data_IF_968495351565
#
_entry.id   IF_968495351565
#
_cell.length_a   1.000
_cell.length_b   1.000
_cell.length_c   1.000
_cell.angle_alpha   90.00
_cell.angle_beta   90.00
_cell.angle_gamma   90.00
#
_symmetry.space_group_name_H-M   'P 1'
#
loop_
_entity.id
_entity.type
_entity.pdbx_description
1 polymer ?
#
# COMPACT_ATOMS: atom_id res chain seq x y z
N UNK A 1 60.69 28.10 31.73
CA UNK A 1 59.11 27.96 31.37
C UNK A 1 58.73 27.31 30.75
N UNK A 2 58.44 26.05 30.67
CA UNK A 2 58.17 25.22 29.57
C UNK A 2 56.41 25.11 29.70
N UNK A 3 55.84 25.58 29.07
CA UNK A 3 54.00 25.42 28.73
C UNK A 3 53.72 23.95 27.84
N UNK A 4 53.13 23.31 28.78
CA UNK A 4 52.69 21.87 28.63
C UNK A 4 51.21 22.41 28.19
N UNK A 5 50.93 22.28 26.35
CA UNK A 5 49.85 22.10 26.32
C UNK A 5 49.28 20.90 25.80
N UNK A 6 47.94 20.81 27.05
CA UNK A 6 47.11 19.76 26.61
C UNK A 6 46.31 19.91 25.56
N UNK A 7 46.26 18.81 25.12
CA UNK A 7 45.49 19.00 23.42
C UNK A 7 44.35 17.51 23.69
N UNK A 8 43.00 18.34 24.55
CA UNK A 8 41.76 17.35 24.65
C UNK A 8 41.61 16.85 23.51
N UNK A 9 41.28 15.51 23.08
CA UNK A 9 40.86 14.86 22.36
C UNK A 9 39.28 14.68 22.54
N UNK A 10 38.61 15.45 21.87
CA UNK A 10 37.13 14.49 21.77
C UNK A 10 36.56 13.78 20.70
N UNK A 11 36.30 12.52 21.70
CA UNK A 11 35.94 11.68 20.81
C UNK A 11 34.57 11.82 20.44
N UNK A 12 34.61 12.23 19.55
CA UNK A 12 33.06 12.14 18.93
C UNK A 12 32.87 10.75 18.87
N UNK A 13 32.03 10.12 19.78
CA UNK A 13 31.15 8.89 19.68
C UNK A 13 30.30 9.06 18.83
N UNK A 14 30.08 8.45 17.55
CA UNK A 14 29.30 8.13 16.61
C UNK A 14 28.46 7.01 16.44
N UNK A 15 27.31 7.39 17.75
CA UNK A 15 26.45 6.33 17.76
C UNK A 15 25.89 6.05 16.35
N UNK A 16 25.87 4.99 15.74
CA UNK A 16 25.54 4.78 14.49
C UNK A 16 23.95 4.00 14.82
N UNK A 17 22.98 4.80 13.94
CA UNK A 17 21.83 4.38 14.00
C UNK A 17 22.06 2.87 13.56
N UNK A 18 22.06 1.76 13.87
CA UNK A 18 21.74 0.17 13.60
C UNK A 18 20.48 0.17 12.80
N UNK A 19 20.52 -0.06 11.65
CA UNK A 19 19.13 -0.08 10.78
C UNK A 19 18.64 -1.60 10.54
N UNK A 20 17.54 -2.01 11.07
CA UNK A 20 17.27 -3.26 10.95
C UNK A 20 16.14 -3.54 9.36
N UNK A 21 16.27 -4.46 8.83
CA UNK A 21 15.97 -5.48 7.84
C UNK A 21 14.74 -6.51 8.00
N UNK A 22 13.77 -6.46 7.35
CA UNK A 22 12.43 -7.17 7.48
C UNK A 22 11.86 -7.40 6.49
N UNK A 23 12.28 -9.03 5.92
CA UNK A 23 11.28 -9.72 5.13
C UNK A 23 9.79 -10.11 4.99
N UNK A 24 8.66 -9.71 4.52
CA UNK A 24 7.50 -10.24 5.06
C UNK A 24 7.08 -11.41 3.59
N UNK A 25 6.74 -12.73 3.89
CA UNK A 25 5.99 -13.53 3.06
C UNK A 25 4.85 -13.59 3.02
N UNK A 26 3.75 -13.41 2.33
CA UNK A 26 2.26 -13.59 2.66
C UNK A 26 1.87 -14.34 1.53
N UNK A 27 1.48 -16.02 1.76
CA UNK A 27 0.66 -17.21 1.50
C UNK A 27 -0.60 -17.15 1.55
N UNK A 28 -1.25 -17.75 0.65
CA UNK A 28 -2.64 -18.29 0.75
C UNK A 28 -2.88 -19.45 1.94
N UNK A 29 -4.15 -19.85 1.85
CA UNK A 29 -4.30 -20.67 3.15
C UNK A 29 -4.15 -21.99 2.36
N UNK A 30 -3.64 -22.10 1.04
CA UNK A 30 -2.73 -23.50 0.59
C UNK A 30 -1.53 -23.47 0.10
N UNK A 31 -0.83 -22.02 0.77
CA UNK A 31 0.41 -21.98 0.73
C UNK A 31 1.16 -21.46 -0.13
N UNK A 32 0.26 -20.93 -1.60
CA UNK A 32 0.75 -20.04 -2.46
C UNK A 32 1.38 -18.59 -2.46
N UNK A 33 2.01 -17.94 -2.99
CA UNK A 33 2.60 -16.98 -3.26
C UNK A 33 1.35 -15.74 -3.20
N UNK A 34 1.30 -15.18 -2.41
CA UNK A 34 0.03 -13.67 -2.57
C UNK A 34 0.50 -12.67 -2.98
N UNK A 35 0.21 -12.01 -4.55
CA UNK A 35 0.43 -10.89 -4.78
C UNK A 35 -0.09 -9.99 -4.17
N UNK A 36 0.43 -8.72 -4.09
CA UNK A 36 -0.57 -7.10 -4.08
C UNK A 36 -1.28 -7.23 -2.49
N UNK A 37 -0.64 -8.02 -1.66
CA UNK A 37 -1.10 -8.02 -0.16
C UNK A 37 -0.44 -6.72 0.28
N UNK A 38 -0.88 -6.04 1.06
CA UNK A 38 -0.48 -4.70 1.39
C UNK A 38 0.21 -5.13 3.16
N UNK A 39 1.57 -4.89 3.36
CA UNK A 39 2.02 -5.06 4.59
C UNK A 39 2.52 -3.68 5.07
N UNK A 40 2.24 -3.70 6.63
CA UNK A 40 2.19 -2.13 6.92
C UNK A 40 2.57 -2.87 8.23
N UNK A 41 4.67 -2.10 8.50
CA UNK A 41 5.29 -2.36 9.34
C UNK A 41 4.67 -1.00 10.45
N UNK A 42 4.64 -0.89 12.00
CA UNK A 42 4.42 0.19 12.68
C UNK A 42 5.51 0.14 14.02
N UNK A 43 6.48 0.23 13.66
CA UNK A 43 7.56 0.74 14.63
C UNK A 43 7.22 1.38 15.91
N UNK A 44 7.58 0.96 16.62
CA UNK A 44 7.02 1.77 18.16
C UNK A 44 8.29 3.26 18.11
N UNK A 45 9.25 3.01 17.90
CA UNK A 45 10.28 4.19 17.54
C UNK A 45 9.70 4.62 16.12
N UNK A 46 9.99 6.04 15.99
CA UNK A 46 9.16 6.86 14.75
C UNK A 46 10.38 7.95 14.11
N UNK A 47 11.73 7.49 14.88
CA UNK A 47 12.51 8.70 14.45
C UNK A 47 13.20 8.70 13.37
N UNK A 48 12.99 7.20 12.71
CA UNK A 48 13.58 6.86 11.66
C UNK A 48 12.01 6.54 10.64
N UNK A 49 12.80 7.61 9.14
CA UNK A 49 11.91 7.37 8.01
C UNK A 49 12.34 6.12 7.04
N UNK A 50 11.52 5.84 6.23
CA UNK A 50 12.05 4.69 4.94
C UNK A 50 12.92 5.57 4.33
N UNK A 51 13.98 5.43 3.39
CA UNK A 51 14.13 5.79 2.34
C UNK A 51 13.96 6.48 1.40
N UNK A 52 12.62 5.38 0.40
CA UNK A 52 11.63 5.41 -0.16
C UNK A 52 10.12 5.88 0.41
N UNK A 53 9.60 6.73 0.49
CA UNK A 53 8.11 7.37 1.21
C UNK A 53 7.35 6.77 -0.06
N UNK A 54 6.20 6.65 0.46
CA UNK A 54 4.57 6.46 0.08
C UNK A 54 4.32 7.49 -1.15
N UNK A 55 4.00 6.83 -2.36
CA UNK A 55 3.99 7.91 -3.59
C UNK A 55 2.46 9.04 -2.70
N UNK A 56 2.79 10.72 -2.23
CA UNK A 56 1.54 11.55 -2.24
C UNK A 56 0.61 11.57 -3.18
N UNK A 57 1.17 10.83 -4.21
CA UNK A 57 -0.14 10.84 -5.66
C UNK A 57 0.26 9.38 -6.50
N UNK A 58 -0.88 9.19 -6.64
CA UNK A 58 -1.37 8.06 -7.65
C UNK A 58 -2.36 8.57 -8.82
N UNK A 59 -1.82 7.95 -9.69
CA UNK A 59 -3.05 7.34 -11.12
C UNK A 59 -3.79 5.70 -11.18
N UNK A 60 -4.59 5.98 -11.07
CA UNK A 60 -5.90 4.83 -11.51
C UNK A 60 -6.44 4.77 -12.79
N UNK A 61 -5.52 3.89 -13.45
CA UNK A 61 -5.90 4.06 -14.46
C UNK A 61 -7.66 2.97 -14.87
N UNK A 62 -8.20 3.34 -15.69
CA UNK A 62 -9.93 2.88 -16.15
C UNK A 62 -9.59 2.16 -17.52
N UNK A 63 -9.06 0.64 -17.66
CA UNK A 63 -8.92 0.55 -19.07
C UNK A 63 -9.70 -1.59 -19.27
N UNK A 64 -10.05 -1.33 -20.12
CA UNK A 64 -10.34 -2.81 -20.21
C UNK A 64 -11.53 -3.42 -19.10
N UNK A 65 -12.66 -2.16 -18.46
CA UNK A 65 -13.35 -2.55 -17.62
C UNK A 65 -12.08 -3.00 -16.34
N UNK A 66 -11.21 -2.47 -15.79
CA UNK A 66 -10.59 -2.91 -14.73
C UNK A 66 -10.08 -1.28 -14.15
N UNK A 67 -9.68 -1.25 -13.02
CA UNK A 67 -8.98 -0.42 -12.06
C UNK A 67 -7.03 -0.99 -12.28
N UNK A 68 -6.27 0.06 -12.95
CA UNK A 68 -4.80 -0.09 -12.92
C UNK A 68 -4.38 0.52 -11.91
N UNK A 69 -3.11 0.25 -10.95
CA UNK A 69 -3.34 -0.82 -10.73
C UNK A 69 -4.45 -1.43 -9.73
N UNK A 70 -4.68 -2.82 -9.70
CA UNK A 70 -5.71 -3.16 -8.89
C UNK A 70 -5.92 -2.65 -7.11
N UNK A 71 -4.50 -2.22 -6.82
CA UNK A 71 -4.73 -1.96 -5.30
C UNK A 71 -3.11 -1.49 -5.63
N UNK A 72 -3.75 -0.11 -5.29
CA UNK A 72 -2.99 1.08 -5.28
C UNK A 72 -2.69 1.76 -3.33
N UNK A 73 -1.63 1.82 -3.62
CA UNK A 73 -0.96 1.79 -2.26
C UNK A 73 -0.19 2.98 -2.03
N UNK A 74 -0.90 3.83 -1.22
CA UNK A 74 -0.53 5.48 -1.13
C UNK A 74 -0.37 5.78 0.56
N UNK A 75 -0.23 6.47 1.14
CA UNK A 75 0.24 7.38 2.62
C UNK A 75 -1.41 7.83 2.73
N UNK A 76 -2.10 8.26 3.67
CA UNK A 76 -3.20 9.45 4.33
C UNK A 76 -2.65 10.33 4.04
N UNK A 77 -3.58 11.32 3.26
CA UNK A 77 -3.90 12.59 2.38
C UNK A 77 -3.12 12.45 1.08
N UNK A 78 -3.15 11.47 0.54
CA UNK A 78 -2.63 11.24 -0.94
C UNK A 78 -3.83 11.71 -1.75
N UNK A 79 -3.10 12.32 -2.92
CA UNK A 79 -4.09 12.53 -4.02
C UNK A 79 -4.22 11.67 -5.38
N UNK A 80 -5.27 11.06 -5.13
CA UNK A 80 -6.01 10.24 -6.59
C UNK A 80 -6.24 10.93 -7.83
N UNK A 81 -5.70 10.72 -8.90
CA UNK A 81 -6.06 10.94 -10.54
C UNK A 81 -6.75 9.64 -11.16
N UNK A 82 -8.20 9.62 -11.30
CA UNK A 82 -8.59 8.58 -12.31
C UNK A 82 -8.97 9.48 -13.87
N UNK A 83 -7.93 8.22 -14.63
CA UNK A 83 -8.16 8.58 -15.84
C UNK A 83 -8.16 7.35 -16.06
N UNK A 84 -10.03 7.57 -17.78
CA UNK A 84 -10.44 6.40 -18.19
C UNK A 84 -9.48 6.26 -19.53
N UNK A 85 -9.45 5.05 -19.59
CA UNK A 85 -8.79 5.14 -21.16
C UNK A 85 -10.15 3.81 -22.13
N UNK A 86 -10.57 3.66 -21.72
CA UNK A 86 -11.78 3.41 -22.39
C UNK A 86 -12.43 4.02 -22.99
N UNK A 87 -13.14 3.32 -24.21
CA UNK A 87 -13.66 4.44 -25.17
C UNK A 87 -15.51 4.86 -24.57
N UNK A 88 -15.66 4.07 -23.39
CA UNK A 88 -17.43 4.32 -23.04
C UNK A 88 -16.82 5.10 -21.82
N UNK A 89 -17.50 5.62 -20.93
CA UNK A 89 -18.02 5.61 -19.58
C UNK A 89 -17.77 4.91 -18.44
N UNK A 90 -17.01 5.40 -17.61
CA UNK A 90 -17.26 4.70 -16.18
C UNK A 90 -18.18 5.92 -15.06
N UNK A 91 -18.49 5.57 -13.93
CA UNK A 91 -18.93 5.84 -12.85
C UNK A 91 -18.33 5.40 -11.91
N UNK A 92 -17.26 5.50 -11.25
CA UNK A 92 -16.55 5.27 -10.06
C UNK A 92 -17.47 5.84 -8.61
N UNK A 93 -17.44 4.46 -8.40
CA UNK A 93 -18.02 4.94 -6.52
C UNK A 93 -16.90 3.97 -5.83
N UNK A 94 -16.83 5.03 -4.59
CA UNK A 94 -15.69 4.20 -3.62
C UNK A 94 -16.41 4.15 -2.03
N UNK A 95 -16.35 2.76 -1.50
CA UNK A 95 -17.01 2.63 -0.14
C UNK A 95 -15.74 1.83 0.67
N UNK A 96 -15.99 1.71 1.76
CA UNK A 96 -14.89 1.31 2.91
C UNK A 96 -14.82 -0.34 1.94
N UNK A 97 -13.61 -0.86 2.11
CA UNK A 97 -13.63 -2.14 1.84
C UNK A 97 -13.75 -3.56 3.27
N UNK A 98 -13.67 -4.64 2.56
CA UNK A 98 -13.85 -5.85 4.18
C UNK A 98 -15.30 -5.35 4.70
N UNK A 99 -15.32 -6.04 5.69
CA UNK A 99 -16.27 -6.01 6.74
C UNK A 99 -17.09 -4.68 6.53
N UNK A 100 -15.98 -3.33 6.73
CA UNK A 100 -16.63 -2.43 6.86
C UNK A 100 -17.75 -1.68 5.42
N UNK A 101 -17.61 -2.21 4.59
CA UNK A 101 -18.60 -2.30 3.65
C UNK A 101 -19.96 -2.25 3.80
N UNK A 102 -20.17 -2.86 5.15
CA UNK A 102 -21.65 -3.04 5.75
C UNK A 102 -22.07 -1.81 6.81
N UNK A 103 -20.76 -0.84 6.74
CA UNK A 103 -21.12 -0.08 7.68
C UNK A 103 -21.43 1.36 6.98
N UNK A 104 -22.43 2.41 6.60
CA UNK A 104 -23.17 2.83 6.15
C UNK A 104 -23.29 4.53 6.59
N UNK A 105 -22.32 4.52 7.16
CA UNK A 105 -22.02 6.04 8.18
C UNK A 105 -20.72 6.75 7.21
N UNK A 106 -19.99 5.75 6.66
CA UNK A 106 -19.06 6.52 5.79
C UNK A 106 -19.41 6.70 4.67
N UNK A 107 -19.41 8.75 4.14
CA UNK A 107 -19.80 8.71 2.63
C UNK A 107 -18.48 8.54 2.04
N UNK A 108 -18.37 7.28 0.98
CA UNK A 108 -17.80 7.61 -0.07
C UNK A 108 -17.64 8.70 -1.17
N UNK A 109 -16.82 8.70 -2.46
CA UNK A 109 -16.78 9.46 -3.33
C UNK A 109 -17.55 8.81 -4.22
N UNK A 110 -17.96 9.77 -5.73
CA UNK A 110 -18.58 8.81 -6.41
C UNK A 110 -18.61 10.28 -7.71
N UNK A 111 -18.07 9.82 -8.98
CA UNK A 111 -18.28 10.50 -10.21
C UNK A 111 -18.27 9.93 -11.48
N UNK A 112 -18.61 10.33 -12.53
CA UNK A 112 -18.37 10.07 -14.01
C UNK A 112 -17.17 10.42 -14.76
N UNK A 113 -16.52 9.38 -15.27
CA UNK A 113 -15.48 10.21 -15.83
C UNK A 113 -16.31 9.79 -17.60
N UNK A 114 -16.06 10.53 -19.02
CA UNK A 114 -16.06 9.93 -20.42
C UNK A 114 -15.56 8.91 -20.74
N UNK A 115 -15.81 8.17 -21.40
CA UNK A 115 -15.03 7.50 -22.22
C UNK A 115 -13.90 8.58 -23.32
N UNK A 116 -13.03 7.59 -23.51
CA UNK A 116 -12.04 7.90 -24.11
C UNK A 116 -12.79 8.58 -25.53
N UNK A 117 -12.48 9.61 -26.26
CA UNK A 117 -12.63 9.69 -27.71
C UNK A 117 -11.50 9.68 -28.74
N UNK A 118 -11.56 9.48 -30.39
CA UNK A 118 -10.48 9.47 -30.67
C UNK A 118 -9.61 11.48 -30.70
N UNK A 119 -10.64 12.47 -31.01
CA UNK A 119 -10.03 13.79 -30.22
C UNK A 119 -9.95 14.15 -29.38
N UNK A 120 -10.24 13.65 -28.45
CA UNK A 120 -10.46 14.22 -26.72
C UNK A 120 -10.14 12.79 -25.86
N UNK A 121 -9.41 13.65 -25.34
CA UNK A 121 -8.59 12.61 -23.97
C UNK A 121 -9.72 12.67 -22.81
N UNK A 122 -10.12 12.06 -22.28
CA UNK A 122 -11.16 11.65 -20.76
C UNK A 122 -10.36 13.11 -19.71
N UNK A 123 -11.03 14.04 -18.99
CA UNK A 123 -10.83 14.53 -18.36
C UNK A 123 -10.14 13.79 -17.03
N UNK A 124 -9.33 13.26 -16.29
CA UNK A 124 -9.05 13.03 -15.09
C UNK A 124 -10.05 13.78 -13.76
N UNK A 125 -10.49 12.66 -13.02
CA UNK A 125 -10.92 13.28 -11.72
C UNK A 125 -10.08 13.25 -10.48
N UNK A 126 -9.63 13.89 -9.66
CA UNK A 126 -9.25 13.85 -8.68
C UNK A 126 -9.72 14.09 -7.15
N UNK A 127 -9.21 13.28 -6.27
CA UNK A 127 -9.55 12.71 -4.98
C UNK A 127 -8.45 13.11 -3.95
N UNK A 128 -8.72 13.64 -2.71
CA UNK A 128 -7.71 13.99 -1.65
C UNK A 128 -8.15 12.46 -0.78
N UNK A 129 -7.19 11.69 -0.50
CA UNK A 129 -7.66 11.12 0.68
C UNK A 129 -7.37 11.33 2.22
N UNK A 130 -8.21 12.69 2.92
CA UNK A 130 -8.05 13.42 3.77
C UNK A 130 -8.25 12.15 4.97
N UNK A 131 -8.71 11.15 5.11
CA UNK A 131 -9.06 10.12 6.23
C UNK A 131 -8.67 8.71 5.74
N UNK A 132 -7.73 8.23 6.73
CA UNK A 132 -7.51 6.57 6.69
C UNK A 132 -9.50 6.52 7.29
N UNK A 133 -9.69 5.62 5.72
CA UNK A 133 -11.06 5.18 6.25
C UNK A 133 -10.84 4.14 7.56
N UNK A 134 -11.90 3.69 8.16
CA UNK A 134 -11.62 3.09 9.64
C UNK A 134 -11.40 1.78 9.27
N UNK A 135 -10.86 0.96 8.49
CA UNK A 135 -9.79 0.08 7.89
C UNK A 135 -8.64 0.68 7.22
N UNK A 136 -8.21 1.77 6.50
CA UNK A 136 -7.07 1.99 5.98
C UNK A 136 -7.55 1.31 4.36
N UNK A 137 -8.74 0.71 3.77
CA UNK A 137 -8.63 0.13 2.65
C UNK A 137 -9.92 0.73 2.32
N UNK A 138 -9.93 1.33 0.66
CA UNK A 138 -11.57 1.85 0.40
C UNK A 138 -11.93 0.70 -1.14
N UNK A 139 -12.82 0.00 -0.93
CA UNK A 139 -13.38 -0.76 -2.69
C UNK A 139 -13.64 0.60 -3.61
N UNK A 140 -13.17 0.32 -4.61
CA UNK A 140 -12.89 1.21 -5.99
C UNK A 140 -14.41 0.49 -6.82
N UNK A 141 -15.64 0.69 -7.11
CA UNK A 141 -16.67 -0.33 -8.11
C UNK A 141 -17.18 0.76 -9.36
N UNK A 142 -17.28 0.49 -10.17
CA UNK A 142 -17.90 0.97 -11.40
C UNK A 142 -19.43 0.91 -11.57
N UNK A 143 -20.27 1.77 -11.51
CA UNK A 143 -21.73 1.33 -11.31
C UNK A 143 -22.61 0.68 -12.37
N UNK A 144 -21.48 1.21 -13.60
CA UNK A 144 -22.25 0.59 -15.54
C UNK A 144 -21.76 -0.37 -15.25
N UNK A 145 -20.38 -1.17 -14.56
CA UNK A 145 -19.88 -2.07 -14.59
C UNK A 145 -20.04 -3.31 -13.79
N UNK A 146 -20.74 -4.23 -13.04
CA UNK A 146 -20.55 -4.45 -11.83
C UNK A 146 -19.49 -5.34 -11.47
N UNK A 147 -18.91 -5.83 -12.69
CA UNK A 147 -17.56 -6.76 -12.13
C UNK A 147 -16.12 -6.31 -12.35
N UNK A 148 -16.19 -4.33 -12.63
CA UNK A 148 -14.84 -3.78 -12.54
C UNK A 148 -14.90 -3.05 -10.76
N UNK A 149 -13.85 -3.99 -10.49
CA UNK A 149 -13.01 -3.72 -8.68
C UNK A 149 -11.66 -3.62 -8.69
N UNK A 150 -11.59 -2.42 -8.03
CA UNK A 150 -10.24 -2.20 -7.31
C UNK A 150 -10.28 -1.48 -6.15
N UNK A 151 -8.77 -1.30 -5.33
CA UNK A 151 -8.60 -1.07 -3.94
C UNK A 151 -7.27 -0.10 -3.67
N UNK A 152 -8.08 0.79 -3.08
CA UNK A 152 -7.00 1.79 -2.23
C UNK A 152 -6.83 1.64 -0.77
N UNK A 153 -5.60 1.15 -0.74
CA UNK A 153 -5.05 1.24 0.65
C UNK A 153 -4.17 2.70 1.10
N UNK A 154 -4.45 3.02 2.39
CA UNK A 154 -4.41 4.61 2.95
C UNK A 154 -3.70 4.14 4.22
N UNK A 155 -2.22 3.96 3.96
CA UNK A 155 -1.41 4.11 4.89
C UNK A 155 -1.30 4.63 5.92
N UNK A 156 -1.21 4.55 7.20
CA UNK A 156 -0.81 5.78 8.23
C UNK A 156 0.97 5.55 8.84
N UNK A 157 1.34 4.65 8.15
CA UNK A 157 2.43 4.02 8.80
C UNK A 157 3.83 4.53 7.09
N UNK A 158 4.78 4.91 7.51
CA UNK A 158 5.47 5.51 5.85
C UNK A 158 6.06 4.02 5.57
N UNK A 159 5.94 3.30 6.50
CA UNK A 159 7.01 1.17 6.19
C UNK A 159 5.67 0.93 5.76
N UNK A 160 5.01 0.98 4.86
CA UNK A 160 4.22 0.24 4.26
C UNK A 160 4.63 -0.12 2.34
N UNK A 161 4.67 -1.26 2.30
CA UNK A 161 4.74 -2.06 0.69
C UNK A 161 3.58 -3.09 0.32
N UNK A 162 3.71 -3.24 -1.17
CA UNK A 162 2.69 -4.59 -1.69
C UNK A 162 4.02 -5.75 -1.75
N UNK A 163 3.43 -6.79 -1.71
CA UNK A 163 4.04 -8.45 -1.73
C UNK A 163 4.16 -8.20 -3.23
N UNK A 164 5.13 -8.94 -4.25
CA UNK A 164 5.33 -9.17 -5.62
C UNK A 164 5.06 -10.31 -5.58
N UNK A 165 4.96 -10.84 -7.25
CA UNK A 165 4.47 -12.10 -7.86
C UNK A 165 5.00 -12.99 -6.70
N UNK A 166 6.22 -13.13 -5.97
CA UNK A 166 6.46 -14.04 -5.04
C UNK A 166 6.06 -14.33 -3.90
N UNK A 167 5.25 -13.30 -3.54
CA UNK A 167 4.44 -13.12 -2.14
C UNK A 167 5.01 -12.45 -1.46
N UNK A 168 6.13 -11.58 -1.59
CA UNK A 168 7.22 -11.22 -0.90
C UNK A 168 7.46 -9.74 -0.74
N UNK A 169 7.63 -9.03 0.21
CA UNK A 169 7.95 -7.40 0.55
C UNK A 169 9.24 -7.72 1.39
N UNK A 170 10.20 -6.65 1.50
CA UNK A 170 11.08 -6.26 1.86
C UNK A 170 11.53 -4.90 2.59
N UNK A 171 11.41 -4.53 3.51
CA UNK A 171 11.92 -3.51 4.60
C UNK A 171 13.23 -3.30 4.67
N UNK A 172 13.69 -1.96 4.37
CA UNK A 172 15.04 -1.92 4.46
C UNK A 172 15.28 -0.52 5.38
N UNK A 173 16.11 -0.50 6.53
CA UNK A 173 16.39 0.74 7.17
C UNK A 173 15.03 1.08 8.33
N UNK A 174 14.32 -0.50 8.88
CA UNK A 174 13.71 0.04 10.28
C UNK A 174 14.49 0.10 11.17
N UNK A 175 13.77 0.81 12.44
CA UNK A 175 14.64 1.54 13.76
C UNK A 175 14.06 0.12 14.16
N UNK A 176 15.03 -0.15 14.77
CA UNK A 176 15.35 -0.78 16.24
C UNK A 176 14.14 -0.67 16.77
N UNK A 177 14.11 -2.28 17.71
CA UNK A 177 13.16 -2.08 19.12
C UNK A 177 11.63 -2.73 18.33
N UNK A 178 10.58 -2.87 19.36
CA UNK A 178 9.48 -3.09 19.06
C UNK A 178 8.58 -2.61 18.16
N UNK A 179 8.07 -3.61 17.34
CA UNK A 179 7.33 -3.48 16.09
C UNK A 179 5.77 -3.97 16.05
N UNK A 180 4.99 -4.03 15.75
CA UNK A 180 3.72 -4.15 15.13
C UNK A 180 3.72 -4.83 13.20
N UNK A 181 3.37 -5.85 12.80
CA UNK A 181 2.82 -5.69 11.32
C UNK A 181 1.88 -6.05 10.82
N UNK A 182 0.71 -5.44 10.77
CA UNK A 182 -0.44 -5.60 9.78
C UNK A 182 0.16 -6.27 8.53
N UNK A 183 -1.14 -7.14 7.83
CA UNK A 183 -1.26 -7.91 6.43
C UNK A 183 -2.93 -7.50 6.15
N UNK A 184 -3.18 -6.79 5.05
CA UNK A 184 -3.86 -6.62 4.21
C UNK A 184 -3.92 -7.35 3.05
N UNK A 185 -5.21 -7.57 2.46
CA UNK A 185 -5.69 -8.52 1.48
C UNK A 185 -7.17 -8.49 1.06
N UNK A 186 -7.27 -8.23 -0.18
CA UNK A 186 -8.86 -7.54 -0.47
C UNK A 186 -9.70 -8.99 -0.16
N UNK A 187 -9.11 -10.13 -0.29
CA UNK A 187 -10.22 -11.26 -0.42
C UNK A 187 -10.41 -11.66 0.75
N UNK A 188 -9.49 -10.87 1.76
CA UNK A 188 -9.13 -11.57 3.47
C UNK A 188 -10.32 -10.47 4.46
N UNK A 189 -11.61 -10.81 4.44
CA UNK A 189 -12.90 -9.97 4.60
C UNK A 189 -12.44 -9.74 6.63
N UNK A 190 -11.96 -10.72 7.13
CA UNK A 190 -12.08 -10.56 8.44
C UNK A 190 -10.43 -10.45 8.87
N UNK A 191 -9.70 -9.17 9.28
CA UNK A 191 -8.41 -8.71 9.77
C UNK A 191 -7.91 -9.59 10.14
N UNK A 192 -6.52 -10.49 9.46
CA UNK A 192 -5.73 -10.91 10.26
C UNK A 192 -5.25 -10.41 11.63
N UNK A 193 -4.86 -11.08 12.58
CA UNK A 193 -4.12 -11.04 14.09
C UNK A 193 -3.13 -10.55 13.58
N UNK A 194 -2.56 -8.92 14.40
CA UNK A 194 -1.85 -8.19 14.10
C UNK A 194 -0.09 -8.85 15.18
N UNK A 195 0.55 -8.76 13.94
CA UNK A 195 1.77 -9.96 14.24
C UNK A 195 2.87 -8.83 15.51
N UNK A 196 3.50 -9.00 16.63
CA UNK A 196 4.17 -7.97 17.45
C UNK A 196 5.68 -8.62 17.11
N UNK A 197 6.63 -7.89 16.74
CA UNK A 197 8.07 -8.91 16.70
C UNK A 197 9.26 -7.94 17.73
N UNK A 198 9.97 -8.30 17.60
CA UNK A 198 11.32 -7.14 17.87
C UNK A 198 12.06 -7.01 16.46
N UNK A 199 12.46 -5.70 16.24
CA UNK A 199 13.20 -5.19 14.68
C UNK A 199 14.86 -5.46 15.33
N UNK A 200 15.55 -6.16 15.34
CA UNK A 200 17.00 -5.97 15.72
C UNK A 200 17.91 -6.12 14.48
N UNK A 201 19.31 -5.78 14.59
CA UNK A 201 20.29 -5.06 14.08
C UNK A 201 20.62 -6.62 12.68
N UNK A 202 20.07 -7.68 13.29
CA UNK A 202 20.08 -9.25 12.61
C UNK A 202 18.61 -9.01 11.38
N UNK A 203 18.83 -9.29 10.26
CA UNK A 203 18.00 -9.28 9.38
C UNK A 203 16.54 -9.94 9.72
N UNK A 204 15.40 -10.08 10.10
CA UNK A 204 14.22 -10.79 10.19
C UNK A 204 13.42 -11.10 9.66
N UNK A 205 12.70 -12.08 9.43
CA UNK A 205 11.67 -12.66 8.77
C UNK A 205 10.33 -13.40 9.31
N UNK A 206 9.11 -12.95 8.80
CA UNK A 206 8.34 -12.43 8.96
C UNK A 206 7.34 -13.30 7.76
N UNK A 207 6.70 -15.00 8.02
CA UNK A 207 5.82 -15.47 7.18
C UNK A 207 4.10 -15.56 7.92
N UNK A 208 3.48 -15.12 6.72
CA UNK A 208 1.87 -14.55 7.40
C UNK A 208 1.25 -15.82 5.98
N UNK A 209 0.25 -16.36 6.71
CA UNK A 209 -0.76 -17.37 5.96
C UNK A 209 -2.07 -16.39 6.25
N UNK A 210 -2.70 -16.62 4.93
CA UNK A 210 -4.54 -15.84 4.91
C UNK A 210 -4.96 -16.96 4.86
N UNK A 211 -6.64 -16.84 5.46
CA UNK A 211 -7.48 -17.72 5.75
C UNK A 211 -7.93 -18.30 4.15
N UNK A 212 -7.61 -17.59 3.53
CA UNK A 212 -8.85 -17.35 2.24
C UNK A 212 -7.65 -18.00 0.92
N UNK A 213 -8.91 -18.11 -0.24
CA UNK A 213 -7.44 -18.56 -1.39
C UNK A 213 -7.92 -17.04 -2.34
N UNK A 214 -7.08 -15.96 -2.03
CA UNK A 214 -7.61 -14.55 -3.47
C UNK A 214 -8.06 -15.29 -4.74
N UNK A 215 -9.11 -14.51 -5.17
CA UNK A 215 -9.37 -14.43 -6.57
C UNK A 215 -8.16 -14.03 -7.35
N UNK A 216 -8.38 -14.97 -8.25
CA UNK A 216 -7.10 -14.34 -9.38
C UNK A 216 -7.52 -12.94 -9.99
N UNK A 217 -6.68 -11.95 -10.05
CA UNK A 217 -7.06 -10.90 -10.76
C UNK A 217 -7.14 -11.23 -12.38
N UNK A 218 -7.77 -10.71 -12.97
CA UNK A 218 -7.48 -10.67 -14.24
C UNK A 218 -6.00 -10.20 -15.35
N UNK A 219 -5.48 -11.19 -15.30
CA UNK A 219 -4.16 -10.30 -15.82
C UNK A 219 -4.69 -9.81 -17.26
N UNK A 220 -3.86 -8.14 -17.01
CA UNK A 220 -4.18 -7.77 -18.44
C UNK A 220 -3.12 -8.28 -19.09
N UNK A 221 -3.52 -9.27 -20.12
CA UNK A 221 -2.12 -9.73 -21.56
C UNK A 221 -1.85 -8.09 -22.21
N UNK A 222 -1.25 -7.46 -21.71
CA UNK A 222 0.05 -6.17 -22.49
C UNK A 222 0.08 -7.30 -24.00
N UNK A 223 -1.19 -7.65 -25.17
CA UNK A 223 -0.43 -8.38 -26.26
C UNK A 223 0.16 -6.86 -26.58
N UNK A 224 1.06 -6.57 -26.68
CA UNK A 224 2.09 -5.57 -27.44
C UNK A 224 2.16 -6.30 -28.95
N UNK A 225 0.87 -6.03 -29.70
CA UNK A 225 0.59 -5.97 -30.95
C UNK A 225 -0.11 -4.96 -31.61
N UNK A 226 0.69 -4.74 -32.61
CA UNK A 226 0.70 -3.41 -33.63
C UNK A 226 1.04 -2.37 -33.33
#
# INVERSE_FOLDING_TARGET
MKNLLLSSALLCLSGGVSASSLSVSVTDKEGKPVPDAVVIVLPVNKSVLPALPLPAQATIVQEKMQFIPNVTLVPVGAKLSFVNNDPWDHHVRSSPAGMGQFNVTQAGFEFRIEGKSANKSAKPAEVTLDKAGGLSATLLGCFLHGSMRGYVYASESPWAAKTNADGLTVFEGLPEGAAQVKVWQADQLISLPVQSLALTATPGKLGVQLSVVPRRSRAVSYNSGY
#
